data_IF_523314780362
#
_entry.id   IF_523314780362
#
_cell.length_a   1.000
_cell.length_b   1.000
_cell.length_c   1.000
_cell.angle_alpha   90.00
_cell.angle_beta   90.00
_cell.angle_gamma   90.00
#
_symmetry.space_group_name_H-M   'P 1'
#
loop_
_entity.id
_entity.type
_entity.pdbx_description
1 polymer ?
#
# COMPACT_ATOMS: atom_id res chain seq x y z
N UNK A 1 1.48 1.38 30.78
CA UNK A 1 1.28 -0.21 31.16
C UNK A 1 1.65 -0.44 29.60
N UNK A 2 2.94 -1.80 29.44
CA UNK A 2 2.91 -1.78 27.91
C UNK A 2 2.37 -4.03 28.21
N UNK A 3 1.57 -4.19 27.45
CA UNK A 3 0.97 -5.20 26.96
C UNK A 3 1.66 -6.65 26.06
N UNK A 4 2.23 -7.36 25.78
CA UNK A 4 2.64 -8.22 24.50
C UNK A 4 1.40 -9.46 24.15
N UNK A 5 1.20 -9.40 23.32
CA UNK A 5 0.00 -10.77 22.75
C UNK A 5 0.78 -11.73 22.00
N UNK A 6 1.50 -12.63 22.85
CA UNK A 6 1.76 -13.55 21.50
C UNK A 6 1.47 -14.27 20.76
N UNK A 7 1.13 -14.47 19.59
CA UNK A 7 0.63 -15.26 18.64
C UNK A 7 1.32 -16.66 18.60
N UNK A 8 -0.41 -17.27 17.68
CA UNK A 8 -0.30 -18.92 17.95
C UNK A 8 0.63 -19.60 17.39
N UNK A 9 0.87 -19.16 16.16
CA UNK A 9 2.33 -19.63 15.64
C UNK A 9 3.57 -19.17 15.58
N UNK A 10 3.96 -20.27 15.89
CA UNK A 10 5.58 -19.82 16.29
C UNK A 10 6.78 -19.57 15.46
N UNK A 11 6.07 -19.46 13.84
CA UNK A 11 6.57 -18.52 13.14
C UNK A 11 6.36 -17.22 12.69
N UNK A 12 5.51 -16.16 13.48
CA UNK A 12 4.06 -15.44 12.86
C UNK A 12 5.43 -14.18 12.32
N UNK A 13 5.02 -13.52 11.88
CA UNK A 13 5.57 -12.16 11.61
C UNK A 13 4.70 -11.28 10.68
N UNK A 14 4.48 -10.59 12.16
CA UNK A 14 3.42 -9.80 11.57
C UNK A 14 4.04 -8.13 11.40
N UNK A 15 3.25 -7.66 10.08
CA UNK A 15 4.11 -6.39 9.35
C UNK A 15 2.85 -5.36 9.87
N UNK A 16 1.66 -4.94 9.67
CA UNK A 16 0.81 -4.04 9.18
C UNK A 16 -0.06 -4.06 9.85
N UNK A 17 -0.58 -3.23 10.71
CA UNK A 17 -1.67 -2.85 11.60
C UNK A 17 -2.85 -2.09 11.56
N UNK A 18 -4.29 -2.09 11.03
CA UNK A 18 -5.42 -1.25 11.11
C UNK A 18 -6.13 -1.64 12.38
N UNK A 19 -6.95 -0.07 12.66
CA UNK A 19 -7.99 -0.43 12.80
C UNK A 19 -9.41 -1.14 12.66
N UNK A 20 -9.95 -1.61 12.83
CA UNK A 20 -11.01 -2.41 12.00
C UNK A 20 -12.86 -2.08 12.49
N UNK A 21 -13.36 -2.27 10.95
CA UNK A 21 -15.09 -1.66 11.11
C UNK A 21 -15.96 -2.45 12.28
N UNK A 22 -15.25 -3.38 13.19
CA UNK A 22 -15.76 -4.64 14.19
C UNK A 22 -15.43 -3.87 15.43
N UNK A 23 -14.28 -2.66 15.64
CA UNK A 23 -14.14 -2.64 16.88
C UNK A 23 -12.73 -3.36 17.65
N UNK A 24 -11.98 -3.89 16.40
CA UNK A 24 -11.07 -4.86 16.93
C UNK A 24 -9.81 -4.40 15.86
N UNK A 25 -8.59 -4.81 16.00
CA UNK A 25 -7.46 -4.39 15.48
C UNK A 25 -6.94 -5.53 14.39
N UNK A 26 -6.60 -5.34 13.66
CA UNK A 26 -6.65 -6.51 11.84
C UNK A 26 -5.23 -6.21 11.36
N UNK A 27 -4.42 -7.05 11.28
CA UNK A 27 -3.01 -7.50 10.69
C UNK A 27 -2.69 -7.88 9.78
N UNK A 28 -1.99 -7.56 8.96
CA UNK A 28 -0.92 -8.93 8.32
C UNK A 28 -0.31 -9.60 8.27
N UNK A 29 0.02 -10.75 8.31
CA UNK A 29 1.46 -11.98 8.71
C UNK A 29 1.39 -12.71 7.75
N UNK A 30 2.73 -12.06 6.90
CA UNK A 30 3.42 -11.93 6.22
C UNK A 30 4.58 -13.11 6.01
N UNK A 31 4.35 -14.40 6.62
CA UNK A 31 5.42 -15.64 6.51
C UNK A 31 5.89 -16.51 5.47
N UNK A 32 6.80 -15.70 4.84
CA UNK A 32 7.23 -16.91 3.03
C UNK A 32 7.86 -18.16 3.04
N UNK A 33 7.29 -18.86 4.17
CA UNK A 33 7.89 -19.78 4.33
C UNK A 33 6.78 -21.14 4.72
N UNK A 34 5.76 -20.81 4.78
CA UNK A 34 4.59 -22.02 4.73
C UNK A 34 2.60 -21.21 4.50
N UNK A 35 2.66 -20.06 5.70
CA UNK A 35 1.07 -19.86 6.01
C UNK A 35 0.87 -18.28 6.23
N UNK A 36 0.77 -17.65 5.35
CA UNK A 36 0.44 -16.17 5.12
C UNK A 36 -1.21 -16.16 5.74
N UNK A 37 -1.04 -14.99 6.55
CA UNK A 37 -2.11 -14.81 7.05
C UNK A 37 -3.01 -13.28 7.03
N UNK A 38 -4.34 -12.97 7.32
CA UNK A 38 -4.50 -12.21 8.08
C UNK A 38 -5.31 -12.58 8.92
N UNK A 39 -4.76 -11.42 9.96
CA UNK A 39 -5.45 -11.64 11.63
C UNK A 39 -6.41 -11.00 12.48
N UNK A 40 -7.09 -10.85 12.95
CA UNK A 40 -7.60 -10.00 13.90
C UNK A 40 -7.36 -10.41 15.30
N UNK A 41 -7.64 -9.23 16.29
CA UNK A 41 -7.14 -9.20 17.99
C UNK A 41 -7.97 -8.21 18.31
N UNK A 42 -8.64 -8.95 19.28
CA UNK A 42 -10.07 -8.21 20.20
C UNK A 42 -9.46 -6.88 21.49
N UNK A 43 -9.38 -6.21 21.57
CA UNK A 43 -9.15 -5.47 22.49
C UNK A 43 -9.00 -6.20 24.14
N UNK A 44 -9.33 -7.13 24.10
CA UNK A 44 -8.77 -8.04 25.13
C UNK A 44 -7.69 -8.96 24.93
N UNK A 45 -7.71 -9.26 24.07
CA UNK A 45 -6.24 -10.27 23.33
C UNK A 45 -6.65 -11.43 22.76
N UNK A 46 -7.88 -11.80 22.24
CA UNK A 46 -8.12 -13.03 21.45
C UNK A 46 -8.17 -12.47 19.94
N UNK A 47 -6.91 -13.09 19.64
CA UNK A 47 -6.57 -13.78 18.05
C UNK A 47 -7.44 -14.66 17.09
N UNK A 48 -8.00 -14.39 16.73
CA UNK A 48 -8.23 -15.50 15.35
C UNK A 48 -7.55 -15.02 13.82
N UNK A 49 -7.44 -15.96 13.33
CA UNK A 49 -6.49 -16.25 12.15
C UNK A 49 -7.21 -17.06 10.54
N UNK A 50 -7.15 -15.90 9.61
CA UNK A 50 -7.47 -15.89 8.67
C UNK A 50 -6.64 -16.69 7.48
N UNK A 51 -6.50 -17.96 7.24
CA UNK A 51 -5.33 -18.37 6.40
C UNK A 51 -5.08 -18.04 5.01
N UNK A 52 -4.60 -17.50 4.60
CA UNK A 52 -4.24 -17.32 2.85
C UNK A 52 -3.68 -18.54 2.12
N UNK A 53 -4.22 -18.26 1.06
CA UNK A 53 -3.16 -19.49 0.03
C UNK A 53 -2.20 -19.33 -0.25
N UNK A 54 -0.86 -20.66 0.24
CA UNK A 54 -0.14 -20.69 -0.15
C UNK A 54 1.46 -20.09 -0.80
N UNK A 55 0.92 -19.53 -1.88
CA UNK A 55 1.12 -18.34 -3.05
C UNK A 55 1.31 -17.27 -2.06
N UNK A 56 0.88 -16.57 -1.44
CA UNK A 56 0.24 -15.54 -1.37
C UNK A 56 1.07 -15.19 -0.34
N UNK A 57 1.19 -13.14 -0.46
CA UNK A 57 2.19 -12.48 0.39
C UNK A 57 1.57 -11.52 0.64
N UNK A 58 0.82 -11.59 1.82
CA UNK A 58 -0.09 -10.14 2.49
C UNK A 58 1.31 -8.43 3.26
N UNK A 59 0.80 -7.91 2.33
CA UNK A 59 1.31 -6.50 2.29
C UNK A 59 0.62 -5.34 3.51
N UNK A 60 0.33 -4.48 3.04
CA UNK A 60 -0.21 -3.25 3.66
C UNK A 60 -1.98 -3.61 3.99
N UNK A 61 -2.80 -3.49 4.78
CA UNK A 61 -3.83 -3.22 5.50
C UNK A 61 -4.95 -2.27 5.94
N UNK A 62 -5.83 -1.92 4.98
CA UNK A 62 -6.63 -0.47 5.44
C UNK A 62 -8.01 -1.01 5.51
N UNK A 63 -8.87 -0.80 6.37
CA UNK A 63 -10.41 -0.33 6.50
C UNK A 63 -10.80 0.49 5.63
N UNK A 64 -12.10 -0.12 4.77
CA UNK A 64 -12.76 0.28 3.69
C UNK A 64 -13.90 1.03 4.27
N UNK A 65 -14.59 1.96 3.98
CA UNK A 65 -15.54 2.55 4.16
C UNK A 65 -17.29 1.63 3.38
N UNK A 66 -17.02 0.35 3.35
CA UNK A 66 -17.48 -0.40 2.96
C UNK A 66 -17.95 -1.75 4.15
N UNK A 67 -17.31 -1.07 5.17
CA UNK A 67 -17.05 -2.51 6.37
C UNK A 67 -16.25 -3.33 6.05
N UNK A 68 -15.55 -3.24 6.09
CA UNK A 68 -14.09 -4.26 5.29
C UNK A 68 -13.33 -3.94 5.02
N UNK A 69 -12.18 -5.35 5.39
CA UNK A 69 -10.39 -4.88 5.44
C UNK A 69 -9.95 -5.07 4.19
N UNK A 70 -9.11 -4.40 3.50
CA UNK A 70 -8.71 -4.50 2.21
C UNK A 70 -7.33 -4.45 2.32
N UNK A 71 -5.81 -5.10 1.73
CA UNK A 71 -4.85 -5.53 1.91
C UNK A 71 -4.38 -5.41 0.46
N UNK A 72 -2.92 -5.08 0.68
CA UNK A 72 -2.54 -5.27 -0.80
C UNK A 72 -1.77 -7.24 -0.59
N UNK A 73 -1.50 -7.81 -2.13
CA UNK A 73 -1.10 -8.88 -1.66
C UNK A 73 -0.03 -9.33 -2.70
N UNK A 74 1.10 -10.05 -2.56
CA UNK A 74 1.99 -10.45 -3.51
C UNK A 74 2.08 -11.67 -3.33
N UNK A 75 1.60 -12.62 -4.63
CA UNK A 75 1.65 -13.76 -5.45
C UNK A 75 2.86 -14.45 -5.80
N UNK A 76 3.69 -15.00 -4.92
CA UNK A 76 5.18 -15.45 -4.89
C UNK A 76 5.25 -16.78 -5.59
N UNK A 77 5.03 -16.37 -7.57
CA UNK A 77 5.33 -17.78 -7.66
C UNK A 77 6.71 -18.32 -7.96
N UNK A 78 6.89 -19.28 -8.95
CA UNK A 78 8.38 -20.08 -8.70
C UNK A 78 8.98 -19.11 -9.83
N UNK A 79 10.19 -18.48 -9.07
CA UNK A 79 11.59 -17.76 -9.93
C UNK A 79 12.17 -18.53 -11.16
N UNK A 80 10.89 -18.86 -11.96
CA UNK A 80 11.68 -19.21 -13.18
C UNK A 80 12.35 -18.14 -14.06
N UNK A 81 13.43 -18.41 -14.62
CA UNK A 81 14.33 -17.10 -15.47
C UNK A 81 13.54 -16.63 -16.29
N UNK A 82 12.35 -17.57 -17.44
CA UNK A 82 11.07 -16.60 -18.52
C UNK A 82 9.82 -17.06 -17.76
N UNK A 83 9.70 -16.95 -16.34
CA UNK A 83 7.81 -17.15 -16.25
C UNK A 83 7.88 -16.02 -15.94
N UNK A 84 6.18 -15.37 -15.54
CA UNK A 84 5.91 -14.03 -15.27
C UNK A 84 6.18 -14.32 -14.16
N UNK A 85 7.12 -12.76 -13.67
CA UNK A 85 7.69 -12.71 -12.28
C UNK A 85 6.21 -12.26 -11.58
N UNK A 86 6.65 -12.05 -10.28
CA UNK A 86 5.47 -12.27 -8.81
C UNK A 86 4.51 -11.28 -9.31
N UNK A 87 3.68 -11.24 -9.21
CA UNK A 87 2.16 -10.57 -9.74
C UNK A 87 1.29 -10.20 -8.43
N UNK A 88 0.89 -8.99 -8.33
CA UNK A 88 -0.10 -8.84 -7.24
C UNK A 88 -1.16 -8.73 -8.05
N UNK A 89 -2.09 -8.97 -6.13
CA UNK A 89 -3.75 -9.11 -6.12
C UNK A 89 -3.99 -7.65 -4.96
N UNK A 90 -5.13 -7.67 -5.13
CA UNK A 90 -5.96 -6.92 -3.82
C UNK A 90 -7.25 -7.64 -3.31
N UNK A 91 -7.00 -7.92 -1.97
CA UNK A 91 -7.48 -9.12 -1.21
C UNK A 91 -8.34 -7.93 -0.35
N UNK A 92 -9.94 -8.69 -0.15
CA UNK A 92 -10.61 -7.83 0.73
C UNK A 92 -10.88 -8.91 1.81
N UNK A 93 -11.31 -8.77 2.77
CA UNK A 93 -11.51 -9.59 4.15
C UNK A 93 -12.82 -8.46 4.72
N UNK A 94 -14.14 -9.50 4.70
CA UNK A 94 -14.90 -9.23 5.68
C UNK A 94 -15.06 -8.97 7.27
N UNK A 95 -15.17 -8.67 8.35
CA UNK A 95 -15.31 -8.66 9.66
C UNK A 95 -15.57 -10.27 10.12
N UNK A 96 -16.32 -11.21 9.44
CA UNK A 96 -16.39 -12.48 9.27
C UNK A 96 -15.81 -13.46 9.16
N UNK A 97 -14.76 -13.06 8.19
CA UNK A 97 -13.50 -13.76 7.68
C UNK A 97 -13.71 -14.48 6.47
N UNK A 98 -14.71 -13.98 5.19
CA UNK A 98 -14.61 -14.18 4.12
C UNK A 98 -13.87 -13.37 2.83
N UNK A 99 -12.95 -14.03 2.72
CA UNK A 99 -11.98 -13.22 1.71
C UNK A 99 -12.43 -13.29 0.19
N UNK A 100 -11.98 -12.69 -0.61
CA UNK A 100 -11.86 -11.93 -2.12
C UNK A 100 -11.07 -11.32 -2.68
N UNK A 101 -10.16 -11.61 -3.67
CA UNK A 101 -8.98 -11.40 -4.29
C UNK A 101 -9.66 -11.15 -6.04
N UNK A 102 -8.60 -9.93 -6.30
CA UNK A 102 -8.50 -9.04 -7.60
C UNK A 102 -7.48 -9.25 -8.32
N UNK A 103 -6.67 -9.81 -9.23
CA UNK A 103 -6.08 -9.91 -9.67
C UNK A 103 -5.53 -8.54 -10.84
N UNK A 104 -4.33 -8.44 -9.97
CA UNK A 104 -4.07 -7.20 -10.75
C UNK A 104 -2.91 -7.16 -12.12
N UNK A 105 -3.06 -6.77 -13.28
CA UNK A 105 -2.14 -6.99 -14.75
C UNK A 105 -1.06 -7.25 -14.06
N UNK A 106 -0.50 -8.49 -15.12
CA UNK A 106 0.92 -9.51 -14.83
C UNK A 106 1.89 -8.35 -15.07
N UNK A 107 3.05 -8.66 -13.74
CA UNK A 107 3.85 -7.83 -13.07
C UNK A 107 3.75 -6.75 -13.04
N UNK A 108 2.55 -6.62 -12.24
CA UNK A 108 2.30 -4.89 -11.49
C UNK A 108 2.25 -5.82 -9.93
N UNK A 109 3.13 -4.93 -9.16
CA UNK A 109 2.39 -5.36 -7.71
C UNK A 109 1.63 -4.10 -7.05
N UNK A 110 0.97 -4.37 -5.69
CA UNK A 110 0.39 -3.14 -5.34
C UNK A 110 1.11 -3.13 -4.14
N UNK A 111 2.02 -1.89 -4.05
CA UNK A 111 2.99 -1.84 -2.58
C UNK A 111 2.32 -1.08 -1.37
N UNK A 112 1.33 -0.56 -1.40
CA UNK A 112 0.50 0.56 -0.56
C UNK A 112 -0.62 0.75 -0.66
N UNK A 113 -1.49 1.23 0.45
CA UNK A 113 -3.08 0.37 0.22
C UNK A 113 -4.03 1.47 1.41
N UNK A 114 -4.57 2.81 0.55
CA UNK A 114 -5.45 3.04 1.69
C UNK A 114 -6.56 3.52 1.04
N UNK A 115 -8.11 4.01 2.16
CA UNK A 115 -9.22 4.12 1.79
C UNK A 115 -9.24 5.77 1.03
N UNK A 116 -10.02 5.96 -0.04
CA UNK A 116 -10.28 7.21 -0.33
C UNK A 116 -11.47 8.00 -0.15
N UNK A 117 -11.63 9.26 0.00
CA UNK A 117 -12.81 9.97 0.01
C UNK A 117 -13.80 9.42 -0.85
N UNK A 118 -13.55 9.01 -1.83
CA UNK A 118 -14.70 8.48 -2.90
C UNK A 118 -15.28 7.18 -2.39
N UNK A 119 -14.95 6.65 -1.39
CA UNK A 119 -15.77 5.25 -0.85
C UNK A 119 -14.76 4.14 -1.57
N UNK A 120 -13.87 4.50 -2.43
CA UNK A 120 -12.81 3.59 -3.23
C UNK A 120 -11.80 3.17 -2.42
N UNK A 121 -10.85 2.27 -2.57
CA UNK A 121 -9.78 2.08 -2.08
C UNK A 121 -8.47 2.14 -3.27
N UNK A 122 -7.46 2.74 -3.08
CA UNK A 122 -6.69 3.71 -3.79
C UNK A 122 -5.27 2.90 -3.44
N UNK A 123 -4.18 2.77 -4.29
CA UNK A 123 -3.39 1.65 -3.97
C UNK A 123 -1.80 2.44 -5.40
N UNK A 124 -0.38 2.41 -4.20
CA UNK A 124 0.40 2.64 -5.61
C UNK A 124 0.50 0.95 -6.00
N UNK A 125 0.86 1.20 -7.40
CA UNK A 125 1.26 0.17 -8.27
C UNK A 125 2.93 0.25 -8.98
N UNK A 126 3.40 -0.79 -8.69
CA UNK A 126 4.99 -0.81 -9.18
C UNK A 126 5.04 -2.05 -10.64
N UNK A 127 5.25 -1.29 -11.34
CA UNK A 127 5.49 -2.19 -12.65
C UNK A 127 6.47 -2.88 -12.65
N UNK A 128 6.99 -4.24 -12.43
CA UNK A 128 7.53 -5.35 -12.87
C UNK A 128 8.67 -5.49 -14.28
N UNK A 129 8.74 -4.66 -14.88
CA UNK A 129 9.00 -4.53 -16.36
C UNK A 129 10.82 -4.07 -16.89
N UNK A 130 11.42 -5.75 -17.32
CA UNK A 130 12.71 -4.91 -17.69
C UNK A 130 13.06 -4.23 -18.78
N UNK A 131 11.87 -4.52 -19.25
CA UNK A 131 12.11 -4.22 -21.12
C UNK A 131 10.69 -2.87 -21.78
N UNK A 132 10.11 -2.73 -20.67
CA UNK A 132 9.32 -1.21 -21.34
C UNK A 132 9.74 -0.01 -20.30
N UNK A 133 9.29 0.79 -21.00
CA UNK A 133 9.46 2.40 -20.03
C UNK A 133 8.25 1.97 -18.91
N UNK A 134 9.47 2.58 -17.80
CA UNK A 134 8.48 1.68 -16.50
C UNK A 134 7.46 2.81 -16.22
N UNK A 135 6.23 1.70 -16.57
CA UNK A 135 5.06 2.86 -15.97
C UNK A 135 4.46 2.55 -14.38
N UNK A 136 5.21 3.26 -13.46
CA UNK A 136 4.25 3.58 -12.48
C UNK A 136 2.88 4.17 -12.33
N UNK A 137 2.25 3.45 -11.62
CA UNK A 137 0.67 4.34 -11.70
C UNK A 137 0.00 4.16 -10.36
N UNK A 138 -1.28 4.74 -10.07
CA UNK A 138 -2.00 4.85 -9.10
C UNK A 138 -3.37 3.54 -9.45
N UNK A 139 -3.51 3.36 -8.51
CA UNK A 139 -4.92 1.66 -8.48
C UNK A 139 -6.02 2.48 -7.76
N UNK A 140 -7.40 2.34 -8.71
CA UNK A 140 -8.02 2.18 -7.61
C UNK A 140 -9.27 0.99 -7.82
N UNK A 141 -9.71 0.60 -6.79
CA UNK A 141 -10.63 -0.57 -7.07
C UNK A 141 -11.98 0.33 -6.41
N UNK A 142 -13.37 0.08 -6.78
CA UNK A 142 -14.43 -0.33 -5.92
C UNK A 142 -14.56 -1.52 -5.09
N UNK A 143 -15.82 -1.05 -4.53
CA UNK A 143 -16.04 -2.09 -3.18
C UNK A 143 -16.80 -3.03 -3.98
N UNK A 144 -17.23 -3.39 -5.47
CA UNK A 144 -17.49 -4.02 -5.98
C UNK A 144 -16.40 -4.99 -6.87
N UNK A 145 -14.80 -4.79 -7.18
CA UNK A 145 -14.07 -5.30 -7.23
C UNK A 145 -13.21 -4.89 -9.20
N UNK A 146 -13.99 -3.31 -9.15
CA UNK A 146 -13.92 -3.01 -10.29
C UNK A 146 -12.42 -2.37 -10.28
N UNK A 147 -11.67 -2.28 -11.04
CA UNK A 147 -10.14 -2.00 -10.68
C UNK A 147 -9.79 -0.54 -12.08
N UNK A 148 -9.38 0.24 -11.82
CA UNK A 148 -8.96 1.46 -12.60
C UNK A 148 -7.76 2.03 -12.92
N UNK A 149 -6.74 2.02 -13.75
CA UNK A 149 -5.07 2.24 -12.86
C UNK A 149 -5.26 3.56 -14.33
N UNK A 150 -4.19 4.80 -13.30
CA UNK A 150 -4.06 5.74 -13.59
C UNK A 150 -2.48 6.25 -13.75
N UNK A 151 -1.86 6.34 -14.98
CA UNK A 151 -0.42 6.49 -14.80
C UNK A 151 -0.17 7.89 -14.72
N UNK A 152 1.27 7.69 -14.02
CA UNK A 152 1.82 9.01 -13.68
C UNK A 152 2.46 9.73 -15.20
N UNK A 153 1.72 11.45 -14.91
CA UNK A 153 2.21 12.19 -15.99
C UNK A 153 3.61 11.71 -16.51
N UNK A 154 4.54 12.16 -15.60
CA UNK A 154 5.91 12.30 -15.90
C UNK A 154 6.85 10.80 -16.08
N UNK A 155 6.16 9.39 -15.66
CA UNK A 155 6.20 8.19 -15.93
C UNK A 155 7.91 8.15 -14.68
N UNK A 156 8.69 6.79 -15.21
CA UNK A 156 9.63 6.94 -14.54
C UNK A 156 10.83 7.68 -14.55
N UNK A 157 10.87 8.36 -14.30
CA UNK A 157 12.65 9.39 -15.31
C UNK A 157 13.88 8.95 -14.12
N UNK A 158 13.87 7.73 -13.22
CA UNK A 158 15.60 7.53 -12.53
C UNK A 158 15.47 6.47 -13.05
N UNK A 159 14.49 5.44 -13.83
CA UNK A 159 15.14 3.74 -14.00
C UNK A 159 14.96 2.86 -12.79
N UNK A 160 14.62 3.57 -11.23
CA UNK A 160 14.17 3.21 -10.28
C UNK A 160 13.20 2.51 -10.00
N UNK A 161 13.35 0.61 -9.99
CA UNK A 161 12.11 0.18 -9.73
C UNK A 161 11.25 0.83 -8.34
N UNK A 162 10.22 0.31 -8.24
CA UNK A 162 9.72 0.67 -6.79
C UNK A 162 9.01 2.01 -6.22
N UNK A 163 8.29 2.26 -7.33
CA UNK A 163 7.60 3.64 -7.19
C UNK A 163 6.05 3.76 -7.87
N UNK A 164 5.26 4.53 -7.34
CA UNK A 164 5.07 5.13 -5.45
C UNK A 164 5.24 4.07 -4.76
N UNK A 165 5.32 4.80 -3.71
CA UNK A 165 5.96 4.14 -2.31
C UNK A 165 4.57 4.04 -1.41
N UNK A 166 4.46 5.49 -1.14
CA UNK A 166 3.29 5.31 -0.35
C UNK A 166 2.15 6.00 -0.74
N UNK A 167 0.53 6.01 -0.50
CA UNK A 167 -0.16 6.79 -0.30
C UNK A 167 -1.25 6.87 0.65
N UNK A 168 -2.16 8.18 1.02
CA UNK A 168 -2.79 8.89 1.25
C UNK A 168 -4.20 9.22 1.10
N UNK A 169 -4.86 9.24 1.95
CA UNK A 169 -6.15 10.67 1.97
C UNK A 169 -5.81 11.85 2.04
N UNK A 170 -6.04 12.60 1.50
CA UNK A 170 -5.43 14.36 1.32
C UNK A 170 -6.91 14.82 2.14
N UNK A 171 -6.66 16.27 2.85
CA UNK A 171 -7.43 17.23 3.52
C UNK A 171 -8.42 17.58 2.88
N UNK A 172 -8.11 18.08 0.98
CA UNK A 172 -8.66 18.58 0.63
C UNK A 172 -9.70 17.28 -0.71
N UNK A 173 -9.63 16.25 -0.01
CA UNK A 173 -10.83 15.07 -0.77
C UNK A 173 -10.13 14.25 -2.15
N UNK A 174 -8.54 14.32 -2.09
CA UNK A 174 -7.51 13.84 -3.00
C UNK A 174 -6.84 12.92 -2.32
N UNK A 175 -5.88 11.94 -3.37
CA UNK A 175 -5.07 11.54 -2.53
C UNK A 175 -3.97 11.80 -2.78
N UNK A 176 -3.12 11.39 -2.57
CA UNK A 176 -1.43 12.17 -2.19
C UNK A 176 -0.54 10.72 -1.91
N UNK A 177 0.36 11.00 -2.75
CA UNK A 177 1.29 9.62 -2.85
C UNK A 177 2.97 10.21 -3.00
N UNK A 178 3.54 9.60 -2.57
CA UNK A 178 5.19 9.69 -2.40
C UNK A 178 5.73 9.30 -3.64
N UNK A 179 6.46 9.93 -4.42
CA UNK A 179 7.56 9.52 -5.68
C UNK A 179 8.57 9.84 -5.63
N UNK A 180 9.18 8.57 -5.25
CA UNK A 180 10.44 8.92 -5.27
C UNK A 180 11.67 8.76 -5.91
N UNK A 181 10.86 8.16 -7.25
CA UNK A 181 12.20 8.30 -9.09
C UNK A 181 12.01 9.32 -9.26
N UNK A 182 10.86 10.00 -8.89
CA UNK A 182 10.36 11.52 -9.46
C UNK A 182 10.99 12.75 -8.56
N UNK A 183 11.32 12.35 -7.44
CA UNK A 183 11.93 13.43 -6.11
C UNK A 183 10.59 13.95 -5.79
N UNK A 184 9.84 13.97 -5.90
CA UNK A 184 8.30 14.44 -6.09
C UNK A 184 7.32 13.79 -4.99
N UNK A 185 6.01 14.87 -4.33
CA UNK A 185 4.63 14.47 -3.99
C UNK A 185 3.78 14.81 -5.26
N UNK A 186 3.02 13.26 -5.56
CA UNK A 186 1.95 13.53 -6.43
C UNK A 186 0.70 13.67 -5.52
N UNK A 187 -0.41 14.08 -5.73
CA UNK A 187 -1.40 14.60 -6.08
C UNK A 187 -2.78 13.77 -6.80
N UNK A 188 -3.45 13.08 -7.28
CA UNK A 188 -4.64 13.11 -7.53
C UNK A 188 -5.79 12.68 -7.10
N UNK A 189 -7.04 13.68 -7.98
CA UNK A 189 -8.53 13.45 -7.84
C UNK A 189 -9.04 12.30 -7.77
N UNK A 190 -10.03 12.22 -7.10
CA UNK A 190 -10.90 10.97 -7.43
C UNK A 190 -11.13 11.25 -8.67
N UNK A 191 -11.31 11.17 -9.93
CA UNK A 191 -11.52 11.50 -10.82
C UNK A 191 -10.25 11.38 -11.99
N UNK A 192 -9.41 10.91 -10.90
CA UNK A 192 -7.96 10.25 -11.64
C UNK A 192 -7.03 11.96 -12.65
N UNK A 193 -7.35 12.86 -11.91
CA UNK A 193 -6.60 13.71 -12.67
C UNK A 193 -4.96 14.01 -11.41
N UNK A 194 -3.85 13.69 -11.95
CA UNK A 194 -3.10 13.58 -11.65
C UNK A 194 -1.76 14.88 -11.75
N UNK A 195 -1.56 15.42 -10.57
CA UNK A 195 -0.50 16.74 -10.68
C UNK A 195 0.96 16.08 -9.64
N UNK A 196 2.18 16.38 -10.24
CA UNK A 196 3.35 15.97 -9.46
C UNK A 196 4.01 17.43 -8.91
N UNK A 197 4.59 17.44 -7.33
CA UNK A 197 5.00 18.53 -6.83
C UNK A 197 6.65 17.94 -6.67
N UNK A 198 7.75 18.81 -7.64
CA UNK A 198 8.80 18.31 -7.51
C UNK A 198 9.42 19.15 -5.87
N UNK A 199 10.17 18.42 -5.08
CA UNK A 199 11.07 18.36 -4.03
C UNK A 199 11.93 18.76 -4.21
N UNK A 200 12.54 20.40 -3.39
CA UNK A 200 13.55 21.30 -3.65
C UNK A 200 14.86 20.86 -3.73
N UNK A 201 15.06 20.20 -2.55
CA UNK A 201 16.21 19.35 -2.40
C UNK A 201 16.36 17.67 -3.05
N UNK A 202 17.76 17.94 -4.27
CA UNK A 202 17.67 16.67 -4.97
C UNK A 202 17.61 15.55 -3.95
N UNK A 203 17.22 14.51 -4.50
CA UNK A 203 16.85 12.92 -3.99
C UNK A 203 17.02 12.51 -2.33
N UNK A 204 15.76 13.68 -2.14
CA UNK A 204 15.17 13.50 -1.04
C UNK A 204 14.47 11.87 -1.02
N UNK A 205 14.32 11.34 -1.78
CA UNK A 205 13.46 10.30 -2.12
C UNK A 205 12.95 9.99 -0.69
N UNK A 206 11.30 10.65 -1.50
CA UNK A 206 10.16 10.49 -0.55
C UNK A 206 9.73 9.62 0.15
N UNK A 207 9.61 8.41 1.05
CA UNK A 207 9.11 7.20 1.65
C UNK A 207 7.69 7.11 1.84
N UNK A 208 7.35 7.35 3.09
CA UNK A 208 5.63 7.29 4.25
C UNK A 208 5.11 8.47 3.55
N UNK A 209 3.69 8.73 3.82
CA UNK A 209 3.36 9.81 3.37
C UNK A 209 1.65 10.14 4.52
N UNK A 210 1.38 10.85 4.96
CA UNK A 210 0.45 11.06 5.96
C UNK A 210 -0.11 12.22 5.98
N UNK A 211 -1.75 12.10 6.21
CA UNK A 211 -2.24 13.27 6.69
C UNK A 211 -2.47 13.88 7.83
N UNK A 212 -1.57 15.07 8.25
CA UNK A 212 -1.44 16.08 9.51
C UNK A 212 -2.88 16.92 9.93
N UNK A 213 -2.72 17.19 10.90
CA UNK A 213 -3.61 18.26 11.68
C UNK A 213 -3.47 19.73 10.80
N UNK A 214 -4.37 20.30 10.85
CA UNK A 214 -4.30 21.78 10.45
C UNK A 214 -4.26 22.08 7.98
N UNK A 215 -4.53 20.81 7.82
CA UNK A 215 -4.95 20.83 6.30
C UNK A 215 -2.98 20.39 5.82
N UNK A 216 -2.71 20.08 6.39
CA UNK A 216 -1.29 19.77 6.08
C UNK A 216 -0.97 17.95 5.67
N UNK A 217 -0.22 17.51 5.26
CA UNK A 217 0.48 16.44 4.94
C UNK A 217 1.84 16.51 4.93
N UNK A 218 2.24 15.01 5.80
CA UNK A 218 4.03 14.73 6.43
C UNK A 218 3.96 14.10 5.68
N UNK A 219 5.84 13.93 5.42
CA UNK A 219 6.76 12.61 4.56
C UNK A 219 7.48 12.61 4.84
N UNK A 220 7.94 11.64 5.36
CA UNK A 220 9.65 10.75 5.30
C UNK A 220 10.43 11.28 3.95
N UNK A 221 11.48 11.42 4.26
CA UNK A 221 12.63 11.51 3.22
C UNK A 221 13.85 11.04 3.93
N UNK A 222 13.99 9.46 3.24
CA UNK A 222 15.76 9.02 3.64
C UNK A 222 16.40 9.72 3.67
N UNK A 223 17.67 8.86 4.58
CA UNK A 223 19.41 9.28 4.24
C UNK A 223 19.58 8.99 3.08
N UNK A 224 19.74 9.32 1.37
CA UNK A 224 20.21 9.25 0.95
C UNK A 224 21.41 10.41 1.24
N UNK A 225 22.74 9.21 0.22
CA UNK A 225 23.63 10.03 0.19
C UNK A 225 24.36 10.97 1.11
N UNK A 226 24.75 10.17 2.55
CA UNK A 226 25.23 11.02 3.76
C UNK A 226 24.23 12.55 4.25
N UNK A 227 23.38 12.74 3.21
CA UNK A 227 22.44 14.14 3.94
C UNK A 227 21.76 14.11 5.12
N UNK A 228 21.51 13.06 5.88
CA UNK A 228 20.56 12.75 6.74
C UNK A 228 19.03 12.55 6.07
N UNK A 229 18.34 12.07 7.23
CA UNK A 229 16.68 11.95 6.88
C UNK A 229 16.23 12.66 7.37
N UNK A 230 15.21 13.07 6.93
CA UNK A 230 14.11 14.41 7.30
C UNK A 230 12.88 13.80 7.05
N UNK A 231 12.06 15.22 8.03
CA UNK A 231 10.62 15.08 7.40
C UNK A 231 10.29 16.02 6.20
N UNK A 232 9.63 16.36 5.50
CA UNK A 232 8.81 16.98 4.76
C UNK A 232 7.40 17.51 5.48
N UNK A 233 7.01 18.49 5.04
CA UNK A 233 5.63 18.87 5.24
C UNK A 233 5.13 19.78 3.85
N UNK A 234 3.77 19.59 3.31
CA UNK A 234 3.14 19.96 2.81
C UNK A 234 2.02 21.06 3.38
N UNK A 235 1.47 21.81 3.23
CA UNK A 235 0.02 22.86 3.53
C UNK A 235 -1.11 22.94 2.26
N UNK A 236 -1.89 22.08 2.08
CA UNK A 236 -3.02 22.23 1.56
C UNK A 236 -3.94 23.12 1.83
N UNK A 237 -4.15 24.19 0.57
CA UNK A 237 -5.08 25.21 0.82
C UNK A 237 -6.05 25.06 0.11
#
# INVERSE_FOLDING_TARGET
MIHEFPLPASNSDPSTITAGPDGNLWFTDGNPSQSAKIERITPTGAIHEFPLPSSDSPGRITAGQDGNLWFTETIIGPKTQNGPGPSGQIGRITPTGMISTYHLPAGTLAVSITSGPDHNIWFAEEVMNNNGPPSNKIGRITPSGTITEFALPTGNQSGIMGVPIDITAGPDGALWFSDAANNAIGRITTTGSINEFALAAPQSAPEYITSGPGHTLWFSELNNNGQGGKLGRLTIT
#
